data_IF_752419175169
#
_entry.id   IF_752419175169
#
_cell.length_a   1.000
_cell.length_b   1.000
_cell.length_c   1.000
_cell.angle_alpha   90.00
_cell.angle_beta   90.00
_cell.angle_gamma   90.00
#
_symmetry.space_group_name_H-M   'P 1'
#
loop_
_entity.id
_entity.type
_entity.pdbx_description
1 polymer ?
#
# COMPACT_ATOMS: atom_id res chain seq x y z
N UNK A 1 -43.72 11.21 6.01
CA UNK A 1 -43.36 10.99 4.57
C UNK A 1 -41.76 10.72 4.73
N UNK A 2 -41.12 9.93 5.27
CA UNK A 2 -39.78 9.44 5.78
C UNK A 2 -39.49 8.91 4.28
N UNK A 3 -38.53 9.39 3.54
CA UNK A 3 -37.62 8.84 2.62
C UNK A 3 -36.42 8.06 3.42
N UNK A 4 -36.35 7.09 3.79
CA UNK A 4 -35.24 6.62 3.89
C UNK A 4 -34.06 6.65 2.71
N UNK A 5 -33.43 7.48 2.17
CA UNK A 5 -32.78 6.91 0.96
C UNK A 5 -31.39 6.47 1.70
N UNK A 6 -31.52 4.65 1.58
CA UNK A 6 -30.38 3.63 1.86
C UNK A 6 -29.46 4.03 0.84
N UNK A 7 -28.49 5.32 1.16
CA UNK A 7 -27.25 5.14 0.51
C UNK A 7 -26.76 3.70 0.40
N UNK A 8 -27.12 3.18 -0.68
CA UNK A 8 -25.90 2.06 -1.10
C UNK A 8 -24.39 2.26 -1.08
N UNK A 9 -23.65 2.54 0.13
CA UNK A 9 -22.21 2.77 -0.20
C UNK A 9 -21.68 1.69 -0.89
N UNK A 10 -21.88 1.58 -1.78
CA UNK A 10 -20.36 0.28 -2.68
C UNK A 10 -19.33 0.24 -1.79
N UNK A 11 -18.99 -1.10 -1.10
CA UNK A 11 -18.26 -1.14 -0.28
C UNK A 11 -16.74 -0.98 -0.63
N UNK A 12 -16.75 -1.02 -2.34
CA UNK A 12 -15.15 -0.57 -2.81
C UNK A 12 -14.69 0.80 -2.51
N UNK A 13 -15.95 1.53 -2.40
CA UNK A 13 -16.47 3.53 -1.75
C UNK A 13 -15.74 3.52 -0.44
N UNK A 14 -15.74 2.47 0.16
CA UNK A 14 -15.35 3.11 1.99
C UNK A 14 -13.63 2.06 2.73
N UNK A 15 -13.62 1.03 1.70
CA UNK A 15 -12.64 0.69 2.49
C UNK A 15 -11.05 1.56 1.99
N UNK A 16 -10.30 2.17 2.85
CA UNK A 16 -9.10 2.81 2.52
C UNK A 16 -8.03 1.61 2.79
N UNK A 17 -7.15 2.00 2.33
CA UNK A 17 -5.78 1.06 2.35
C UNK A 17 -4.87 1.09 3.97
N UNK A 18 -5.88 1.69 4.66
CA UNK A 18 -5.59 1.78 6.37
C UNK A 18 -5.83 0.35 6.79
N UNK A 19 -7.60 -0.09 6.22
CA UNK A 19 -8.63 -0.75 6.73
C UNK A 19 -7.66 -1.80 6.10
N UNK A 20 -7.10 -2.55 4.98
CA UNK A 20 -6.47 -3.69 4.55
C UNK A 20 -5.13 -3.90 4.61
N UNK A 21 -4.52 -2.95 4.86
CA UNK A 21 -3.02 -3.46 4.91
C UNK A 21 -2.85 -4.74 5.90
N UNK A 22 -1.34 -5.12 5.52
CA UNK A 22 -0.90 -5.74 6.68
C UNK A 22 -0.14 -4.34 7.06
N UNK A 23 -0.04 -4.25 8.97
CA UNK A 23 1.13 -3.05 9.42
C UNK A 23 1.77 -3.55 9.20
N UNK A 24 2.84 -2.52 9.36
CA UNK A 24 4.71 -2.54 8.96
C UNK A 24 5.40 -3.35 10.30
N UNK A 25 4.80 -3.47 11.59
CA UNK A 25 5.44 -4.38 12.63
C UNK A 25 4.48 -5.72 12.58
N UNK A 26 3.75 -5.77 11.91
CA UNK A 26 3.56 -7.49 11.07
C UNK A 26 4.20 -8.00 10.27
N UNK A 27 5.42 -7.08 9.32
CA UNK A 27 6.02 -7.79 8.07
C UNK A 27 7.38 -8.75 9.12
N UNK A 28 7.84 -9.62 8.09
CA UNK A 28 8.99 -9.71 8.73
C UNK A 28 9.89 -8.86 8.19
N UNK A 29 11.28 -9.56 9.54
CA UNK A 29 12.21 -8.14 9.54
C UNK A 29 13.55 -9.48 9.39
N UNK A 30 14.56 -8.82 9.11
CA UNK A 30 15.99 -9.44 9.17
C UNK A 30 17.01 -7.76 8.96
N UNK A 31 18.07 -8.28 9.95
CA UNK A 31 19.38 -7.10 9.72
C UNK A 31 18.69 -5.42 10.09
N UNK A 32 17.00 -5.14 10.71
CA UNK A 32 16.77 -4.01 10.25
C UNK A 32 16.30 -3.81 9.38
N UNK A 33 16.05 -4.31 8.33
CA UNK A 33 15.44 -4.16 7.28
C UNK A 33 13.80 -5.00 7.01
N UNK A 34 12.65 -4.14 6.82
CA UNK A 34 11.61 -4.94 6.83
C UNK A 34 11.61 -5.40 5.49
N UNK A 35 10.88 -6.62 5.16
CA UNK A 35 10.53 -7.75 3.52
C UNK A 35 9.31 -6.70 3.58
N UNK A 36 9.27 -6.63 2.23
CA UNK A 36 8.43 -5.82 1.42
C UNK A 36 7.63 -7.27 0.56
N UNK A 37 8.92 -7.66 -0.37
CA UNK A 37 8.26 -8.55 -0.97
C UNK A 37 9.76 -9.77 -1.41
N UNK A 38 9.20 -10.86 -0.88
CA UNK A 38 10.69 -12.04 -0.24
C UNK A 38 10.66 -12.36 -1.62
N UNK A 39 10.06 -12.69 -2.81
CA UNK A 39 10.20 -13.13 -4.01
C UNK A 39 11.21 -12.42 -5.10
N UNK A 40 10.02 -11.38 -4.80
CA UNK A 40 11.42 -9.92 -5.54
C UNK A 40 12.60 -9.79 -4.52
N UNK A 41 12.90 -10.36 -3.46
CA UNK A 41 13.90 -9.82 -2.60
C UNK A 41 14.13 -8.05 -2.63
N UNK A 42 12.75 -7.61 -2.16
CA UNK A 42 12.85 -6.36 -1.84
C UNK A 42 12.64 -6.25 -0.31
N UNK A 43 13.50 -4.94 0.05
CA UNK A 43 13.60 -4.67 1.60
C UNK A 43 13.56 -2.93 1.62
N UNK A 44 12.65 -2.52 2.73
CA UNK A 44 13.31 -1.15 3.24
C UNK A 44 13.36 -1.46 4.60
N UNK A 45 13.93 -0.24 4.36
CA UNK A 45 14.88 0.43 5.65
C UNK A 45 13.84 2.02 6.27
N UNK A 46 13.52 2.20 7.87
CA UNK A 46 13.01 3.03 8.14
C UNK A 46 13.80 3.31 9.22
N UNK A 47 14.18 5.12 8.47
CA UNK A 47 14.83 6.04 9.93
C UNK A 47 14.32 5.61 11.04
N UNK A 48 14.54 6.79 12.07
CA UNK A 48 14.12 6.68 13.85
C UNK A 48 13.16 7.14 13.84
N UNK A 49 12.12 8.14 12.56
CA UNK A 49 10.90 8.64 12.63
C UNK A 49 9.53 7.83 12.21
N UNK A 50 10.42 6.55 11.98
CA UNK A 50 9.38 5.71 10.73
C UNK A 50 9.08 6.02 9.40
N UNK A 51 9.64 6.80 8.81
CA UNK A 51 9.72 7.45 7.44
C UNK A 51 10.72 6.43 6.37
N UNK A 52 10.74 6.11 5.40
CA UNK A 52 10.95 5.39 4.45
C UNK A 52 12.21 5.86 4.21
N UNK A 53 13.03 5.70 4.79
CA UNK A 53 15.03 5.77 4.51
C UNK A 53 15.57 5.52 3.01
N UNK A 54 15.29 3.49 3.03
CA UNK A 54 16.09 3.70 2.19
C UNK A 54 14.90 2.09 1.81
N UNK A 55 15.06 1.76 -0.03
CA UNK A 55 14.51 0.97 -0.36
C UNK A 55 15.49 -0.16 -1.81
N UNK A 56 15.34 -1.32 -1.19
CA UNK A 56 16.26 -2.03 -2.09
C UNK A 56 16.14 -3.07 -2.85
N UNK A 57 16.38 -3.80 -3.86
CA UNK A 57 15.90 -5.26 -4.55
C UNK A 57 17.31 -6.15 -4.55
N UNK A 58 17.72 -7.13 -3.82
CA UNK A 58 19.25 -7.79 -3.33
C UNK A 58 20.02 -6.23 -3.32
N UNK A 59 21.54 -6.48 -4.09
CA UNK A 59 21.90 -5.65 -3.52
C UNK A 59 21.78 -3.99 -4.49
N UNK A 60 20.57 -3.98 -4.69
CA UNK A 60 20.50 -2.45 -5.39
C UNK A 60 20.00 -1.89 -4.72
N UNK A 61 19.75 -0.06 -4.47
CA UNK A 61 19.21 0.65 -4.01
C UNK A 61 18.31 1.06 -5.37
N UNK A 62 16.57 1.11 -4.42
CA UNK A 62 15.37 1.72 -5.52
C UNK A 62 15.71 3.10 -5.77
N UNK A 63 15.55 4.00 -6.42
CA UNK A 63 15.12 5.31 -6.43
C UNK A 63 13.52 5.14 -6.07
N UNK A 64 13.26 5.87 -4.63
CA UNK A 64 11.71 5.91 -3.91
C UNK A 64 10.63 6.95 -4.99
N UNK A 65 9.80 5.89 -5.39
CA UNK A 65 8.36 6.51 -5.71
C UNK A 65 7.15 6.74 -5.36
N UNK A 66 6.24 7.45 -5.15
CA UNK A 66 5.11 7.83 -4.53
C UNK A 66 4.12 8.40 -5.47
N UNK A 67 2.48 8.53 -4.74
CA UNK A 67 1.74 8.76 -5.88
C UNK A 67 0.54 9.27 -4.73
N UNK A 68 0.26 10.25 -5.22
CA UNK A 68 -0.99 11.24 -4.79
C UNK A 68 -2.38 11.26 -5.35
N UNK A 69 -3.46 11.50 -5.13
CA UNK A 69 -5.02 11.03 -5.63
C UNK A 69 -5.15 12.64 -6.50
N UNK A 70 -5.33 11.83 -7.68
CA UNK A 70 -5.60 13.01 -8.96
C UNK A 70 -3.99 12.94 -9.39
N UNK A 71 -2.93 12.47 -9.11
CA UNK A 71 -1.58 12.71 -10.16
C UNK A 71 -1.75 11.45 -10.98
N UNK A 72 -1.12 11.59 -12.47
CA UNK A 72 -1.63 10.65 -13.47
C UNK A 72 -0.75 9.15 -13.52
N UNK A 73 -1.64 7.94 -13.06
CA UNK A 73 -0.98 6.97 -12.93
C UNK A 73 -0.33 6.07 -13.34
N UNK A 74 -0.02 6.44 -14.90
CA UNK A 74 0.84 6.19 -16.36
C UNK A 74 2.55 6.23 -16.05
N UNK A 75 2.42 7.06 -15.37
CA UNK A 75 3.77 7.96 -15.17
C UNK A 75 4.54 6.86 -14.40
N UNK A 76 3.55 6.00 -13.55
CA UNK A 76 4.66 5.15 -12.68
C UNK A 76 5.28 3.62 -13.54
N UNK A 77 6.90 3.94 -12.75
CA UNK A 77 7.46 3.00 -12.76
C UNK A 77 6.70 1.47 -12.12
N UNK A 78 7.31 0.67 -12.55
CA UNK A 78 7.41 -0.87 -12.23
C UNK A 78 8.47 -1.00 -10.77
N UNK A 79 8.06 0.05 -9.41
CA UNK A 79 8.66 0.50 -8.57
C UNK A 79 7.06 0.42 -7.48
N UNK A 80 7.64 -0.38 -6.20
CA UNK A 80 6.95 0.19 -4.67
C UNK A 80 6.81 1.52 -4.94
N UNK A 81 5.52 1.60 -4.63
CA UNK A 81 4.85 2.98 -4.56
C UNK A 81 4.74 3.47 -3.24
N UNK A 82 4.94 4.24 -2.72
CA UNK A 82 5.02 5.30 -1.84
C UNK A 82 3.23 5.73 -1.91
N UNK A 83 2.03 5.79 -1.18
CA UNK A 83 0.84 6.43 -1.26
C UNK A 83 0.46 6.62 0.33
N UNK A 84 -0.40 7.87 0.09
CA UNK A 84 -1.17 7.69 1.59
C UNK A 84 -2.29 6.73 2.15
N UNK A 85 -2.17 6.25 3.41
CA UNK A 85 -2.73 5.02 3.84
C UNK A 85 -4.72 5.39 4.12
N UNK A 86 -5.02 6.48 3.63
CA UNK A 86 -6.28 7.12 2.92
C UNK A 86 -7.01 6.10 1.69
N UNK A 87 -5.63 6.02 0.76
CA UNK A 87 -5.84 5.79 -0.61
C UNK A 87 -6.89 4.73 -0.81
N UNK A 88 -8.56 5.16 -1.36
CA UNK A 88 -9.02 4.31 -2.26
C UNK A 88 -8.46 3.16 -2.55
N UNK A 89 -9.25 1.59 -2.40
CA UNK A 89 -9.03 0.56 -2.90
C UNK A 89 -8.94 0.26 -4.47
N UNK A 90 -9.67 1.08 -5.20
CA UNK A 90 -9.75 1.55 -6.45
C UNK A 90 -8.43 1.35 -7.19
N UNK A 91 -8.01 2.87 -6.45
CA UNK A 91 -6.35 3.28 -6.97
C UNK A 91 -5.36 2.26 -6.68
N UNK A 92 -5.25 1.95 -5.47
CA UNK A 92 -4.65 0.49 -5.17
C UNK A 92 -4.32 -0.41 -5.77
N UNK A 93 -5.92 -1.09 -6.32
CA UNK A 93 -5.56 -1.84 -7.88
C UNK A 93 -4.97 -1.02 -8.53
N UNK A 94 -5.47 -0.50 -9.26
CA UNK A 94 -4.34 0.30 -10.44
C UNK A 94 -3.16 0.61 -10.53
N UNK A 95 -2.66 1.40 -9.47
CA UNK A 95 -1.49 1.28 -8.59
C UNK A 95 -0.55 -0.44 -8.84
N UNK A 96 -1.12 -1.20 -8.35
CA UNK A 96 -0.77 -2.50 -8.11
C UNK A 96 -0.52 -2.96 -9.51
N UNK A 97 -1.65 -2.74 -10.89
CA UNK A 97 -1.86 -3.20 -11.98
C UNK A 97 -0.78 -2.72 -13.20
N UNK A 98 -0.96 -1.38 -12.40
CA UNK A 98 0.24 -0.31 -13.57
C UNK A 98 2.06 -0.90 -13.28
N UNK A 99 2.31 -0.72 -11.86
CA UNK A 99 3.77 -0.89 -10.97
C UNK A 99 4.37 -2.78 -11.25
N UNK A 100 3.31 -3.39 -10.91
CA UNK A 100 3.73 -4.92 -10.68
C UNK A 100 4.11 -4.80 -9.06
N UNK A 101 3.95 -4.22 -8.53
CA UNK A 101 4.81 -3.76 -7.50
C UNK A 101 4.10 -3.75 -6.06
N UNK A 102 4.15 -4.29 -5.00
CA UNK A 102 3.89 -4.06 -3.26
C UNK A 102 3.65 -2.73 -3.23
N UNK A 103 2.78 -1.70 -2.46
CA UNK A 103 2.02 -0.59 -2.41
C UNK A 103 3.03 -0.41 -0.65
N UNK A 104 3.53 0.72 -0.25
CA UNK A 104 3.82 1.14 0.79
C UNK A 104 2.56 2.14 0.97
N UNK A 105 2.12 1.71 2.34
CA UNK A 105 1.15 3.17 3.00
C UNK A 105 1.68 4.10 3.88
N UNK A 106 1.90 5.17 4.10
CA UNK A 106 2.33 6.40 4.86
C UNK A 106 1.43 7.09 5.28
N UNK A 107 1.16 7.24 6.46
CA UNK A 107 0.37 8.36 7.52
C UNK A 107 1.25 9.41 7.82
N UNK A 108 1.05 11.08 7.14
CA UNK A 108 2.23 11.54 7.28
C UNK A 108 3.83 11.41 6.48
N UNK A 109 4.76 11.22 7.42
CA UNK A 109 6.13 10.93 7.10
C UNK A 109 6.28 9.40 7.27
N UNK A 110 5.55 8.72 8.35
CA UNK A 110 5.69 7.60 8.96
C UNK A 110 5.30 6.04 7.69
N UNK A 111 5.99 5.32 7.55
CA UNK A 111 5.13 4.48 6.44
C UNK A 111 4.71 3.48 7.36
N UNK A 112 3.31 3.00 7.62
CA UNK A 112 2.35 2.04 8.62
C UNK A 112 2.09 0.64 8.14
N UNK A 113 2.15 0.46 6.77
CA UNK A 113 1.80 -0.60 6.68
C UNK A 113 1.99 -0.87 4.87
N UNK A 114 1.96 -2.06 4.74
CA UNK A 114 2.15 -2.45 3.01
C UNK A 114 0.74 -3.16 2.69
N UNK A 115 0.45 -2.90 0.72
CA UNK A 115 -0.79 -3.46 0.29
C UNK A 115 -0.07 -4.98 -0.88
N UNK A 116 -0.54 -5.62 -0.73
CA UNK A 116 -0.27 -6.81 -1.99
C UNK A 116 -1.08 -7.68 -1.93
N UNK A 117 -0.60 -8.27 -3.13
CA UNK A 117 -1.43 -9.29 -3.60
C UNK A 117 -2.94 -9.85 -2.48
N UNK A 118 -2.26 -10.39 -1.24
CA UNK A 118 -2.86 -11.04 -0.21
C UNK A 118 -4.54 -10.23 0.31
N UNK A 119 -3.54 -8.85 0.23
CA UNK A 119 -4.90 -7.62 0.89
C UNK A 119 -5.41 -7.16 0.24
N UNK A 120 -4.86 -6.94 -1.01
CA UNK A 120 -5.97 -6.37 -2.02
C UNK A 120 -7.07 -7.79 -2.85
N UNK A 121 -6.40 -9.03 -2.97
CA UNK A 121 -7.55 -10.42 -3.01
C UNK A 121 -8.13 -10.38 -2.13
N UNK A 122 -8.35 -10.47 -0.71
CA UNK A 122 -9.09 -10.43 0.73
C UNK A 122 -10.33 -9.12 -0.16
N UNK A 123 -9.75 -8.08 0.06
CA UNK A 123 -10.93 -6.91 0.14
C UNK A 123 -11.55 -7.01 -0.99
N UNK A 124 -11.24 -7.77 -2.23
CA UNK A 124 -11.98 -7.85 -3.65
C UNK A 124 -12.93 -8.95 -3.37
N UNK A 125 -12.66 -9.73 -2.29
CA UNK A 125 -13.91 -10.91 -2.26
C UNK A 125 -14.73 -10.49 -1.15
N UNK A 126 -14.80 -9.23 -0.93
CA UNK A 126 -15.33 -8.94 0.62
C UNK A 126 -15.61 -9.30 2.06
N UNK A 127 -13.72 -9.73 2.18
CA UNK A 127 -13.49 -10.51 3.56
C UNK A 127 -12.44 -9.09 3.77
N UNK A 128 -13.30 -8.37 4.41
CA UNK A 128 -12.71 -7.52 5.10
C UNK A 128 -12.01 -8.30 6.78
N UNK A 129 -10.40 -8.39 6.84
CA UNK A 129 -9.95 -9.26 7.85
C UNK A 129 -10.40 -8.19 8.90
N UNK A 130 -11.31 -8.94 9.81
CA UNK A 130 -11.41 -8.57 11.32
C UNK A 130 -10.75 -8.65 11.91
#
# INVERSE_FOLDING_TARGET
MCVHSSRITNPLNVLSGHSLMRPIEACDTQGGEICLDDQGDIWLTLNQQGGLERLRRGDRVLPPQSWTSGEPLEALQSLPTLVNADIGMRDAVQIRYQTGQKIMLRQGDKVVGILGDRELYHALLGKAMG
#
